data_IF_734850943427
#
_entry.id   IF_734850943427
#
_cell.length_a   1.000
_cell.length_b   1.000
_cell.length_c   1.000
_cell.angle_alpha   90.00
_cell.angle_beta   90.00
_cell.angle_gamma   90.00
#
_symmetry.space_group_name_H-M   'P 1'
#
loop_
_entity.id
_entity.type
_entity.pdbx_description
1 polymer ?
#
# COMPACT_ATOMS: atom_id res chain seq x y z
N UNK A 1 9.29 -28.90 1.68
CA UNK A 1 9.72 -27.48 2.43
C UNK A 1 8.52 -26.91 1.81
N UNK A 2 7.56 -26.29 2.82
CA UNK A 2 6.35 -25.15 2.31
C UNK A 2 7.19 -23.87 1.69
N UNK A 3 6.76 -23.72 0.33
CA UNK A 3 7.46 -22.11 0.14
C UNK A 3 7.45 -21.77 1.26
N UNK A 4 7.54 -19.96 0.96
CA UNK A 4 7.71 -19.33 2.38
C UNK A 4 6.77 -18.32 1.75
N UNK A 5 6.23 -18.69 0.63
CA UNK A 5 4.41 -17.86 -0.14
C UNK A 5 3.53 -18.56 -0.09
N UNK A 6 3.36 -19.73 0.46
CA UNK A 6 2.03 -20.60 0.01
C UNK A 6 0.90 -20.22 1.26
N UNK A 7 -0.22 -20.06 0.53
CA UNK A 7 -1.25 -19.65 1.15
C UNK A 7 -2.12 -18.52 0.48
N UNK A 8 -3.31 -18.15 0.72
CA UNK A 8 -3.75 -17.47 0.25
C UNK A 8 -3.74 -15.69 0.72
N UNK A 9 -4.02 -14.64 -0.28
CA UNK A 9 -3.49 -13.28 0.21
C UNK A 9 -4.43 -12.55 0.00
N UNK A 10 -5.42 -11.73 0.68
CA UNK A 10 -6.50 -10.54 0.78
C UNK A 10 -5.95 -9.64 0.19
N UNK A 11 -6.35 -8.93 -0.55
CA UNK A 11 -6.43 -7.52 -1.23
C UNK A 11 -7.14 -6.55 -1.27
N UNK A 12 -7.55 -5.18 -1.28
CA UNK A 12 -8.36 -4.72 -1.79
C UNK A 12 -8.69 -4.33 -3.15
N UNK A 13 -9.46 -5.00 -3.62
CA UNK A 13 -10.07 -5.23 -4.99
C UNK A 13 -10.71 -3.65 -5.93
N UNK A 14 -11.22 -3.86 -6.83
CA UNK A 14 -11.13 -5.37 -7.55
C UNK A 14 -10.21 -6.03 -8.22
N UNK A 15 -9.95 -6.98 -9.14
CA UNK A 15 -8.62 -7.36 -9.87
C UNK A 15 -8.32 -6.31 -10.45
N UNK A 16 -6.91 -6.64 -11.04
CA UNK A 16 -6.62 -5.62 -12.01
C UNK A 16 -6.31 -4.22 -11.18
N UNK A 17 -6.15 -4.09 -9.98
CA UNK A 17 -5.57 -3.21 -9.05
C UNK A 17 -4.26 -2.95 -8.64
N UNK A 18 -3.66 -1.61 -8.14
CA UNK A 18 -2.42 -1.54 -7.71
C UNK A 18 -2.20 -2.29 -6.56
N UNK A 19 -3.06 -2.57 -5.53
CA UNK A 19 -2.96 -3.25 -4.81
C UNK A 19 -2.92 -5.34 -4.76
N UNK A 20 -3.35 -5.59 -6.19
CA UNK A 20 -3.15 -7.06 -6.38
C UNK A 20 -1.63 -6.67 -7.18
N UNK A 21 -1.17 -5.86 -7.95
CA UNK A 21 0.23 -5.65 -8.17
C UNK A 21 0.75 -5.68 -7.20
N UNK A 22 0.71 -5.50 -6.21
CA UNK A 22 1.62 -5.44 -4.71
C UNK A 22 1.59 -6.80 -4.83
N UNK A 23 0.73 -7.68 -4.28
CA UNK A 23 0.57 -9.39 -4.24
C UNK A 23 1.17 -9.27 -4.80
N UNK A 24 0.93 -9.97 -6.42
CA UNK A 24 2.16 -9.96 -7.51
C UNK A 24 3.49 -9.80 -7.47
N UNK A 25 3.99 -8.54 -6.51
CA UNK A 25 5.15 -8.26 -6.65
C UNK A 25 6.13 -9.24 -5.58
N UNK A 26 4.94 -9.37 -4.17
CA UNK A 26 5.29 -9.70 -2.98
C UNK A 26 5.57 -11.68 -3.23
N UNK A 27 4.53 -12.22 -3.74
CA UNK A 27 4.34 -13.66 -3.88
C UNK A 27 4.53 -13.81 -5.39
N UNK A 28 4.66 -13.58 -6.33
CA UNK A 28 4.63 -13.90 -7.79
C UNK A 28 3.08 -13.53 -8.20
N UNK A 29 3.10 -14.32 -9.41
CA UNK A 29 2.12 -14.14 -10.58
C UNK A 29 1.25 -15.18 -9.92
N UNK A 30 1.73 -16.37 -9.08
CA UNK A 30 0.87 -17.25 -9.61
C UNK A 30 0.46 -17.34 -7.71
N UNK A 31 0.45 -16.74 -6.97
CA UNK A 31 -0.24 -16.41 -6.35
C UNK A 31 -1.88 -16.60 -5.58
N UNK A 32 -2.10 -17.06 -4.99
CA UNK A 32 -3.57 -17.49 -5.01
C UNK A 32 -4.08 -16.20 -3.86
N UNK A 33 -4.72 -15.30 -5.42
CA UNK A 33 -5.70 -13.79 -4.17
C UNK A 33 -6.52 -14.11 -3.94
N UNK A 34 -7.36 -12.82 -3.11
CA UNK A 34 -8.61 -12.73 -2.95
C UNK A 34 -9.29 -11.46 -2.69
N UNK A 35 -10.05 -10.89 -4.17
CA UNK A 35 -10.14 -9.77 -3.78
C UNK A 35 -11.29 -9.18 -2.88
N UNK A 36 -11.37 -8.16 -1.96
CA UNK A 36 -12.27 -8.02 -0.77
C UNK A 36 -12.52 -6.32 -1.34
N UNK A 37 -13.86 -6.03 -0.77
CA UNK A 37 -14.47 -4.53 -1.04
C UNK A 37 -13.96 -3.30 -0.59
N UNK A 38 -13.01 -3.93 1.03
CA UNK A 38 -12.87 -2.81 1.70
C UNK A 38 -11.10 -3.15 2.55
N UNK A 39 -10.54 -2.50 3.30
CA UNK A 39 -9.39 -2.76 4.58
C UNK A 39 -9.70 -3.65 5.60
N UNK A 40 -11.04 -3.31 5.61
CA UNK A 40 -11.62 -3.93 6.92
C UNK A 40 -11.91 -5.48 6.53
N UNK A 41 -12.36 -5.76 5.61
CA UNK A 41 -12.79 -7.48 4.62
C UNK A 41 -11.32 -8.00 4.47
N UNK A 42 -9.98 -7.31 4.44
CA UNK A 42 -8.64 -7.68 3.44
C UNK A 42 -8.38 -8.02 5.06
N UNK A 43 -8.81 -7.75 6.55
CA UNK A 43 -7.91 -7.87 7.46
C UNK A 43 -8.76 -8.82 8.34
N UNK A 44 -9.91 -8.61 7.78
CA UNK A 44 -11.13 -9.31 8.47
C UNK A 44 -11.10 -11.66 7.93
N UNK A 45 -10.43 -11.44 6.72
CA UNK A 45 -10.04 -12.25 6.20
C UNK A 45 -7.96 -12.99 6.78
N UNK A 46 -7.65 -12.22 7.09
CA UNK A 46 -6.71 -11.92 7.92
C UNK A 46 -6.51 -12.80 9.41
N UNK A 47 -7.58 -12.37 10.36
CA UNK A 47 -8.08 -12.80 11.32
C UNK A 47 -8.78 -14.00 11.07
N UNK A 48 -9.64 -14.12 10.27
CA UNK A 48 -10.37 -15.22 10.12
C UNK A 48 -10.05 -16.86 10.01
N UNK A 49 -8.22 -16.14 9.19
CA UNK A 49 -7.71 -17.59 8.43
C UNK A 49 -7.84 -18.08 7.57
N UNK A 50 -9.14 -17.62 6.70
CA UNK A 50 -9.65 -17.42 5.09
C UNK A 50 -8.31 -16.61 4.66
N UNK A 51 -7.44 -16.12 4.82
CA UNK A 51 -6.13 -15.80 4.04
C UNK A 51 -5.26 -15.60 5.31
N UNK A 52 -3.73 -16.09 4.65
CA UNK A 52 -2.94 -16.03 5.30
C UNK A 52 -2.39 -14.91 5.61
N UNK A 53 -2.15 -14.16 4.70
CA UNK A 53 -1.75 -12.43 4.49
C UNK A 53 -3.01 -11.50 3.89
N UNK A 54 -2.99 -10.42 4.34
CA UNK A 54 -3.01 -9.36 3.66
C UNK A 54 -2.40 -8.12 3.64
N UNK A 55 -2.64 -7.60 2.27
CA UNK A 55 -1.86 -6.66 1.49
C UNK A 55 -2.75 -5.21 1.49
N UNK A 56 -2.55 -4.42 1.96
CA UNK A 56 -3.29 -3.02 2.43
C UNK A 56 -2.33 -1.81 2.01
N UNK A 57 -2.52 -0.73 1.20
CA UNK A 57 -2.02 0.67 1.21
C UNK A 57 -1.63 1.59 2.22
N UNK A 58 -0.71 1.61 2.29
CA UNK A 58 -0.47 2.68 3.86
C UNK A 58 -0.11 4.17 3.59
N UNK A 59 0.70 4.25 2.27
CA UNK A 59 1.05 5.83 1.82
C UNK A 59 1.49 5.56 -0.01
N UNK A 60 0.98 6.83 -0.32
CA UNK A 60 1.23 7.18 -1.56
C UNK A 60 2.32 8.55 -1.83
N UNK A 61 3.19 8.26 -2.26
CA UNK A 61 3.84 9.67 -2.31
C UNK A 61 3.82 10.72 -2.77
N UNK A 62 2.28 10.64 -3.48
CA UNK A 62 1.86 11.82 -4.37
C UNK A 62 0.65 12.63 -3.74
N UNK A 63 -0.03 11.34 -2.75
CA UNK A 63 -1.22 11.75 -2.02
C UNK A 63 -1.03 11.95 -0.54
N UNK A 64 -0.08 11.40 0.16
CA UNK A 64 0.24 11.36 1.27
C UNK A 64 -0.80 9.40 2.51
N UNK A 65 -0.55 9.87 3.59
CA UNK A 65 -0.56 8.75 3.92
C UNK A 65 -2.28 8.29 3.94
N UNK A 66 -2.24 7.18 3.89
CA UNK A 66 -3.84 6.32 3.75
C UNK A 66 -4.39 6.25 5.63
N UNK A 67 -4.51 7.69 6.00
CA UNK A 67 -5.25 7.70 7.09
C UNK A 67 -6.36 6.21 8.01
N UNK A 68 -7.05 5.56 7.12
CA UNK A 68 -7.87 4.54 7.99
C UNK A 68 -7.16 3.38 7.76
N UNK A 69 -5.86 2.91 7.01
CA UNK A 69 -4.91 1.87 7.12
C UNK A 69 -4.39 2.25 8.53
N UNK A 70 -3.91 3.50 9.10
CA UNK A 70 -3.47 3.52 10.59
C UNK A 70 -4.12 3.44 11.33
N UNK A 71 -5.57 3.52 11.34
CA UNK A 71 -6.46 3.57 12.39
C UNK A 71 -7.06 2.24 12.78
N UNK A 72 -6.80 1.09 11.51
CA UNK A 72 -6.78 -0.16 11.51
C UNK A 72 -5.95 -1.05 12.15
N UNK A 73 -4.15 -0.03 12.07
CA UNK A 73 -3.56 -0.90 12.87
C UNK A 73 -3.43 -0.31 14.03
N UNK A 74 -4.08 0.60 14.23
CA UNK A 74 -4.37 0.87 16.37
C UNK A 74 -5.27 -0.17 16.50
N UNK A 75 -6.37 -1.22 15.88
CA UNK A 75 -7.59 -1.63 16.11
C UNK A 75 -7.32 -3.21 15.87
N UNK A 76 -6.68 -3.06 15.10
CA UNK A 76 -6.53 -5.21 15.22
C UNK A 76 -4.85 -5.13 15.46
N UNK A 77 -5.22 -7.13 16.25
CA UNK A 77 -4.10 -7.10 17.02
C UNK A 77 -2.83 -8.65 15.45
N UNK A 78 -2.90 -7.78 14.43
CA UNK A 78 -1.85 -8.27 13.19
C UNK A 78 -0.62 -7.94 13.44
N UNK A 79 0.57 -8.27 12.87
CA UNK A 79 1.41 -7.91 12.79
C UNK A 79 1.97 -7.60 10.78
N UNK A 80 3.00 -6.75 11.03
CA UNK A 80 3.27 -6.45 9.70
C UNK A 80 4.63 -7.33 9.52
N UNK A 81 4.21 -8.15 8.44
CA UNK A 81 5.37 -9.06 7.82
C UNK A 81 6.10 -8.49 6.96
N UNK A 82 5.42 -7.68 6.02
CA UNK A 82 6.49 -7.60 4.75
C UNK A 82 6.07 -5.79 4.46
N UNK A 83 6.87 -5.01 3.34
CA UNK A 83 6.37 -4.02 3.16
C UNK A 83 6.67 -4.33 1.08
N UNK A 84 6.54 -3.70 0.53
CA UNK A 84 6.51 -3.42 -1.19
C UNK A 84 6.08 -1.94 -1.58
N UNK A 85 7.28 -1.17 -2.12
CA UNK A 85 6.90 -0.02 -3.01
C UNK A 85 6.51 -0.23 -4.78
N UNK A 86 5.25 -0.20 -4.53
CA UNK A 86 4.83 -0.36 -6.21
C UNK A 86 4.43 0.99 -7.21
N UNK A 87 5.02 1.59 -8.15
CA UNK A 87 5.30 2.28 -8.93
C UNK A 87 4.18 2.52 -9.50
N UNK A 88 3.05 3.19 -9.17
CA UNK A 88 2.04 3.62 -9.94
C UNK A 88 1.75 4.29 -11.36
N UNK A 89 2.04 2.79 -12.62
CA UNK A 89 1.64 3.39 -13.62
C UNK A 89 0.83 3.32 -14.53
N UNK A 90 0.19 4.50 -15.36
CA UNK A 90 -0.78 4.06 -15.95
C UNK A 90 -0.83 4.06 -17.29
N UNK A 91 -2.04 3.07 -17.54
CA UNK A 91 -1.62 2.64 -19.02
C UNK A 91 -2.90 2.51 -19.59
N UNK A 92 -2.84 2.94 -20.81
CA UNK A 92 -4.50 3.38 -21.84
C UNK A 92 -4.42 1.35 -22.21
N UNK A 93 -5.56 1.25 -21.44
CA UNK A 93 -5.92 -0.35 -21.61
C UNK A 93 -7.28 -0.64 -22.85
N UNK A 94 -7.28 -0.73 -23.59
CA UNK A 94 -8.62 -1.33 -24.94
C UNK A 94 -8.33 -2.24 -25.89
N UNK A 95 -9.53 -2.79 -25.95
CA UNK A 95 -9.74 -3.85 -27.29
C UNK A 95 -9.63 -3.50 -28.84
N UNK A 96 -9.87 -2.19 -28.79
CA UNK A 96 -9.61 -1.34 -30.15
C UNK A 96 -7.98 -0.95 -30.60
N UNK A 97 -8.02 -1.35 -32.11
CA UNK A 97 -6.89 -1.64 -32.64
C UNK A 97 -5.86 -0.02 -33.02
N UNK A 98 -6.55 0.88 -33.04
CA UNK A 98 -6.28 2.75 -32.95
C UNK A 98 -6.84 2.85 -31.86
N UNK A 99 -5.78 4.17 -31.98
CA UNK A 99 -6.25 5.30 -30.89
C UNK A 99 -7.67 6.09 -31.30
N UNK A 100 -7.79 6.15 -32.46
CA UNK A 100 -8.68 7.24 -33.06
C UNK A 100 -10.00 6.19 -33.02
N UNK A 101 -10.18 4.79 -32.41
CA UNK A 101 -11.73 4.13 -32.26
C UNK A 101 -12.18 4.46 -30.97
N UNK A 102 -11.37 4.62 -30.03
CA UNK A 102 -11.45 5.06 -28.67
C UNK A 102 -12.72 6.52 -28.72
N UNK A 103 -13.28 6.25 -27.99
CA UNK A 103 -14.58 7.60 -27.90
C UNK A 103 -14.73 7.50 -26.51
N UNK A 104 -14.52 7.02 -25.60
CA UNK A 104 -14.67 7.13 -23.98
C UNK A 104 -13.60 6.13 -23.47
N UNK A 105 -13.19 6.92 -22.35
CA UNK A 105 -11.69 7.17 -21.46
C UNK A 105 -12.51 6.81 -20.09
N UNK A 106 -12.66 5.48 -19.35
CA UNK A 106 -12.88 4.97 -17.89
C UNK A 106 -11.32 5.19 -16.82
N UNK A 107 -11.52 5.56 -15.83
CA UNK A 107 -10.47 5.89 -14.84
C UNK A 107 -11.27 6.32 -13.56
N UNK A 108 -10.82 6.13 -12.61
CA UNK A 108 -11.08 6.65 -10.98
C UNK A 108 -10.49 8.67 -11.70
N UNK A 109 -11.34 9.01 -11.41
CA UNK A 109 -11.15 10.62 -11.22
C UNK A 109 -9.74 10.88 -10.98
N UNK A 110 -8.96 10.65 -10.09
CA UNK A 110 -7.67 11.03 -9.98
C UNK A 110 -6.90 10.31 -10.84
N UNK A 111 -6.71 9.14 -11.48
CA UNK A 111 -6.04 9.23 -12.52
C UNK A 111 -6.09 9.42 -13.88
N UNK A 112 -7.83 9.74 -14.07
CA UNK A 112 -7.79 10.87 -15.52
C UNK A 112 -7.32 12.27 -14.85
N UNK A 113 -7.00 12.80 -13.75
CA UNK A 113 -6.21 13.96 -13.72
C UNK A 113 -4.87 13.93 -13.48
N UNK A 114 -4.55 12.77 -13.66
CA UNK A 114 -2.84 12.66 -13.66
C UNK A 114 -2.41 12.09 -14.99
N UNK A 115 -3.23 11.82 -16.22
CA UNK A 115 -3.32 12.03 -17.14
C UNK A 115 -3.85 13.23 -17.80
N UNK A 116 -3.92 14.20 -17.63
CA UNK A 116 -5.07 14.76 -18.73
C UNK A 116 -4.40 15.08 -19.68
N UNK A 117 -2.74 15.66 -19.42
CA UNK A 117 -2.09 16.21 -20.69
C UNK A 117 -1.76 15.68 -21.77
N UNK A 118 -1.52 14.19 -21.43
CA UNK A 118 -1.86 12.73 -22.34
C UNK A 118 -2.53 12.86 -23.33
N UNK A 119 -4.10 12.82 -22.00
CA UNK A 119 -5.07 12.83 -23.03
C UNK A 119 -5.96 13.43 -24.05
N UNK A 120 -5.26 14.71 -23.64
CA UNK A 120 -5.61 16.18 -24.28
C UNK A 120 -4.95 16.26 -25.61
N UNK A 121 -3.54 15.43 -25.71
CA UNK A 121 -2.88 15.72 -26.80
C UNK A 121 -3.01 14.95 -27.54
N UNK A 122 -3.20 13.24 -27.13
CA UNK A 122 -3.62 11.73 -28.18
C UNK A 122 -5.16 11.41 -28.47
N UNK A 123 -5.78 11.91 -27.34
CA UNK A 123 -7.38 12.04 -27.38
C UNK A 123 -8.37 12.90 -26.78
N UNK A 124 -8.11 14.10 -27.90
CA UNK A 124 -8.75 15.87 -27.25
C UNK A 124 -10.43 15.05 -27.57
N UNK A 125 -11.21 14.64 -28.58
CA UNK A 125 -11.97 13.86 -28.62
C UNK A 125 -12.91 12.93 -27.33
N UNK A 126 -12.17 12.38 -26.88
CA UNK A 126 -12.40 11.37 -26.24
C UNK A 126 -13.33 11.92 -25.08
N UNK A 127 -14.21 11.58 -24.85
CA UNK A 127 -15.09 11.55 -23.79
C UNK A 127 -14.57 10.89 -22.42
N UNK A 128 -14.10 11.34 -21.63
CA UNK A 128 -13.67 11.17 -19.81
C UNK A 128 -14.74 10.96 -19.11
N UNK A 129 -15.00 9.60 -18.17
CA UNK A 129 -16.02 9.21 -17.74
C UNK A 129 -15.66 8.30 -16.29
N UNK A 130 -15.55 9.12 -15.35
CA UNK A 130 -15.26 9.10 -13.77
C UNK A 130 -15.97 7.71 -13.49
N UNK A 131 -14.94 6.46 -12.55
CA UNK A 131 -15.61 5.55 -12.75
C UNK A 131 -15.25 5.71 -10.58
N UNK A 132 -15.36 4.04 -10.27
CA UNK A 132 -15.19 4.01 -8.70
C UNK A 132 -13.74 3.60 -8.60
N UNK A 133 -13.33 3.13 -9.99
CA UNK A 133 -12.25 2.15 -9.56
C UNK A 133 -11.01 2.24 -10.81
N UNK A 134 -9.46 2.25 -10.89
CA UNK A 134 -9.12 2.16 -12.84
C UNK A 134 -9.37 0.64 -13.11
N UNK A 135 -9.42 -0.45 -11.71
CA UNK A 135 -9.90 -1.87 -12.87
C UNK A 135 -11.24 -1.60 -13.34
N UNK A 136 -12.71 -1.10 -12.47
CA UNK A 136 -13.82 -0.94 -13.21
C UNK A 136 -14.01 -0.29 -14.27
N UNK A 137 -12.36 1.19 -14.42
CA UNK A 137 -12.56 1.34 -16.03
C UNK A 137 -12.12 0.48 -17.08
N UNK A 138 -11.07 -0.70 -16.59
CA UNK A 138 -10.67 -1.94 -17.76
C UNK A 138 -11.72 -2.71 -17.67
N UNK A 139 -12.50 -3.39 -16.58
CA UNK A 139 -13.45 -3.79 -16.72
C UNK A 139 -14.65 -3.23 -17.74
N UNK A 140 -15.11 -2.08 -17.69
CA UNK A 140 -16.28 -1.49 -18.17
C UNK A 140 -15.76 -1.33 -19.98
N UNK A 141 -14.18 -1.37 -20.31
CA UNK A 141 -13.31 -1.15 -21.71
C UNK A 141 -13.03 -2.63 -22.09
N UNK A 142 -13.47 -3.44 -21.45
CA UNK A 142 -13.48 -4.85 -21.89
C UNK A 142 -15.13 -5.50 -22.78
N UNK A 143 -15.57 -4.89 -22.27
CA UNK A 143 -16.94 -5.07 -22.96
C UNK A 143 -18.03 -3.94 -23.66
N UNK A 144 -17.11 -2.90 -23.35
CA UNK A 144 -18.16 -1.53 -24.21
C UNK A 144 -16.62 -1.23 -25.51
N UNK A 145 -17.37 -1.34 -27.10
CA UNK A 145 -16.43 -0.88 -28.18
C UNK A 145 -16.33 0.31 -27.96
N UNK A 146 -15.05 1.07 -28.58
CA UNK A 146 -15.27 2.02 -28.90
C UNK A 146 -14.41 2.60 -27.43
N UNK A 147 -14.37 2.10 -25.91
CA UNK A 147 -13.72 1.87 -24.93
C UNK A 147 -12.66 2.01 -24.84
N UNK A 148 -12.25 2.80 -23.55
CA UNK A 148 -11.08 2.29 -22.80
C UNK A 148 -10.68 2.45 -21.47
N UNK A 149 -9.57 1.62 -20.69
CA UNK A 149 -9.33 1.99 -19.08
C UNK A 149 -8.48 2.39 -19.07
N UNK A 150 -8.32 3.55 -18.32
CA UNK A 150 -6.70 3.91 -17.55
C UNK A 150 -6.38 2.79 -16.10
N UNK A 151 -5.42 1.99 -16.38
CA UNK A 151 -5.49 1.33 -15.16
C UNK A 151 -4.02 0.76 -15.63
N UNK A 152 -3.67 -0.29 -14.09
CA UNK A 152 -2.47 -1.10 -13.79
C UNK A 152 -2.14 -2.11 -15.18
N UNK A 153 -0.92 -2.00 -15.97
CA UNK A 153 -0.76 -3.58 -16.50
C UNK A 153 -1.69 -4.47 -16.33
N UNK A 154 -1.33 -4.98 -15.11
CA UNK A 154 -2.28 -6.15 -14.07
C UNK A 154 -3.10 -6.55 -14.79
N UNK A 155 -4.55 -5.57 -14.97
CA UNK A 155 -5.82 -4.96 -15.53
C UNK A 155 -5.75 -5.68 -17.05
N UNK A 156 -4.95 -5.49 -17.99
CA UNK A 156 -4.62 -5.91 -19.36
C UNK A 156 -4.65 -7.61 -19.45
N UNK A 157 -3.93 -8.06 -18.69
CA UNK A 157 -4.03 -9.79 -18.57
C UNK A 157 -5.53 -10.18 -17.79
N UNK A 158 -5.79 -9.75 -16.90
CA UNK A 158 -7.29 -9.84 -16.39
C UNK A 158 -8.56 -9.62 -17.09
N UNK A 159 -8.48 -8.38 -18.18
CA UNK A 159 -9.91 -8.39 -18.76
C UNK A 159 -9.49 -8.67 -20.16
N UNK A 160 -8.18 -8.97 -20.84
CA UNK A 160 -7.79 -9.82 -21.87
C UNK A 160 -7.99 -8.19 -22.84
N UNK A 161 -7.38 -7.06 -22.26
CA UNK A 161 -7.35 -5.62 -23.07
C UNK A 161 -5.60 -5.92 -23.38
N UNK A 162 -5.42 -5.05 -24.41
CA UNK A 162 -4.46 -4.73 -24.75
C UNK A 162 -3.69 -3.62 -24.08
N UNK A 163 -2.38 -2.96 -23.98
CA UNK A 163 -1.76 -1.63 -23.70
C UNK A 163 -1.31 -0.83 -24.84
N UNK A 164 -2.29 0.36 -25.61
CA UNK A 164 -2.55 0.80 -26.31
C UNK A 164 -1.54 2.35 -26.34
N UNK A 165 -1.35 2.63 -25.03
CA UNK A 165 -0.49 3.04 -24.37
C UNK A 165 0.27 2.70 -23.19
N UNK A 166 1.46 3.07 -23.03
CA UNK A 166 1.96 2.65 -21.55
C UNK A 166 2.28 4.31 -20.98
N UNK A 167 2.85 3.85 -19.33
CA UNK A 167 3.33 5.63 -18.60
C UNK A 167 2.66 6.62 -19.38
N UNK A 168 1.25 6.79 -19.51
CA UNK A 168 0.36 8.04 -20.22
C UNK A 168 0.22 9.38 -18.62
N UNK A 169 0.83 8.76 -17.72
CA UNK A 169 0.28 9.67 -16.55
C UNK A 169 1.45 11.30 -16.90
N UNK A 170 1.22 12.25 -16.20
CA UNK A 170 1.71 13.56 -16.69
C UNK A 170 3.14 13.94 -16.02
N UNK A 171 3.36 12.97 -15.03
CA UNK A 171 4.29 13.37 -13.65
C UNK A 171 4.98 12.16 -13.83
N UNK A 172 6.22 11.74 -12.79
CA UNK A 172 6.78 10.93 -12.97
C UNK A 172 7.13 10.38 -11.60
N UNK A 173 7.65 8.74 -11.47
CA UNK A 173 8.02 8.60 -9.89
C UNK A 173 7.04 8.45 -8.49
N UNK A 174 5.41 8.24 -9.08
CA UNK A 174 4.36 7.99 -8.40
C UNK A 174 4.72 7.19 -7.70
N UNK A 175 4.67 6.55 -6.50
CA UNK A 175 4.70 5.15 -5.51
C UNK A 175 3.71 4.97 -4.71
N UNK A 176 3.00 4.05 -4.94
CA UNK A 176 1.91 3.07 -3.08
C UNK A 176 2.82 2.44 -2.52
N UNK A 177 3.22 2.61 -1.33
CA UNK A 177 3.74 1.73 -0.38
C UNK A 177 2.68 0.87 0.57
N UNK A 178 3.06 -0.61 0.48
CA UNK A 178 1.89 -1.92 0.67
C UNK A 178 2.24 -2.03 1.67
N UNK A 179 1.89 -2.53 2.93
CA UNK A 179 1.92 -3.38 3.77
C UNK A 179 1.65 -4.64 3.75
N UNK A 180 2.05 -5.88 4.00
CA UNK A 180 1.90 -7.54 4.28
C UNK A 180 1.29 -7.60 5.87
N UNK A 181 0.21 -7.90 5.83
CA UNK A 181 -0.55 -8.12 7.11
C UNK A 181 -0.22 -9.83 7.49
N UNK A 182 -0.46 -10.01 8.92
CA UNK A 182 -0.35 -11.70 8.94
C UNK A 182 -0.69 -11.78 10.44
N UNK A 183 -1.43 -12.83 10.84
CA UNK A 183 -1.69 -13.35 12.27
C UNK A 183 -0.71 -13.37 13.50
N UNK A 184 0.61 -13.95 12.72
CA UNK A 184 2.19 -13.50 13.52
C UNK A 184 2.79 -13.58 12.83
N UNK A 185 4.26 -12.74 13.57
CA UNK A 185 5.32 -12.72 12.90
C UNK A 185 5.99 -13.59 11.60
N UNK A 186 6.05 -13.48 10.98
CA UNK A 186 6.34 -14.61 9.63
C UNK A 186 7.56 -13.75 8.90
N UNK A 187 8.42 -14.62 8.55
CA UNK A 187 9.28 -14.25 7.70
C UNK A 187 8.91 -14.36 6.16
N UNK A 188 8.77 -13.14 5.40
CA UNK A 188 8.06 -13.93 3.91
C UNK A 188 9.32 -13.50 2.52
N UNK A 189 10.57 -13.43 3.31
CA UNK A 189 11.90 -13.46 2.37
C UNK A 189 12.72 -14.34 2.98
N UNK A 190 13.57 -15.15 1.73
CA UNK A 190 14.36 -16.29 2.26
C UNK A 190 15.98 -15.27 3.01
N UNK A 191 16.30 -14.48 1.56
CA UNK A 191 17.09 -13.02 1.72
C UNK A 191 16.88 -11.93 2.00
N UNK A 192 16.37 -11.19 2.68
CA UNK A 192 15.84 -9.85 2.83
C UNK A 192 17.30 -9.38 2.61
N UNK A 193 17.10 -8.06 2.08
CA UNK A 193 18.26 -7.01 1.59
C UNK A 193 18.24 -5.96 2.74
N UNK A 194 17.01 -5.99 3.17
CA UNK A 194 16.84 -4.30 4.07
C UNK A 194 15.76 -4.68 5.02
N UNK A 195 16.19 -4.49 6.38
CA UNK A 195 14.40 -4.21 7.31
C UNK A 195 13.86 -3.31 7.46
N UNK A 196 12.96 -2.86 7.68
CA UNK A 196 12.29 -2.05 8.62
C UNK A 196 11.61 -2.82 9.97
N UNK A 197 11.13 -1.62 11.02
CA UNK A 197 10.93 -1.58 12.18
C UNK A 197 9.87 -0.81 12.44
N UNK A 198 8.76 -0.92 12.46
CA UNK A 198 7.04 -0.48 12.79
C UNK A 198 6.69 -0.45 14.19
N UNK A 199 6.62 1.10 14.41
CA UNK A 199 6.25 0.98 16.35
C UNK A 199 4.99 1.68 16.26
N UNK A 200 4.19 1.66 17.29
CA UNK A 200 3.34 2.95 17.74
C UNK A 200 3.56 3.16 18.98
N UNK A 201 3.18 4.15 19.82
CA UNK A 201 2.92 4.86 20.84
C UNK A 201 2.51 5.74 20.62
N UNK A 202 2.06 6.52 22.57
CA UNK A 202 1.65 7.55 22.87
C UNK A 202 2.72 8.01 23.49
N UNK A 203 2.31 9.80 23.97
CA UNK A 203 3.05 10.23 25.37
C UNK A 203 1.80 11.32 25.24
N UNK A 204 2.14 11.77 26.80
CA UNK A 204 1.57 13.11 27.19
C UNK A 204 1.89 14.36 26.72
N UNK A 205 0.43 15.13 25.94
CA UNK A 205 1.01 16.55 25.57
C UNK A 205 1.14 17.49 26.72
N UNK A 206 2.27 17.13 26.71
CA UNK A 206 3.44 18.40 27.39
C UNK A 206 4.56 18.75 26.40
N UNK A 207 5.03 19.81 27.18
CA UNK A 207 6.30 20.26 25.83
C UNK A 207 7.23 19.47 26.08
N UNK A 208 8.05 19.28 25.02
CA UNK A 208 8.95 17.86 24.98
C UNK A 208 8.83 16.71 24.78
N UNK A 209 7.79 15.86 25.48
CA UNK A 209 7.69 14.72 25.52
C UNK A 209 7.75 13.86 24.29
N UNK A 210 7.53 14.82 22.85
CA UNK A 210 7.95 13.89 21.64
C UNK A 210 9.64 13.41 20.97
N UNK A 211 10.25 14.72 21.86
CA UNK A 211 11.29 14.73 21.64
C UNK A 211 12.58 14.04 22.51
N UNK A 212 12.44 14.16 23.85
CA UNK A 212 12.83 13.02 24.77
C UNK A 212 11.91 11.48 24.32
N UNK A 213 10.65 11.44 23.72
CA UNK A 213 10.73 10.12 23.50
C UNK A 213 11.50 9.49 22.20
N UNK A 214 11.91 10.93 20.87
CA UNK A 214 13.08 10.46 19.98
C UNK A 214 14.28 10.43 20.54
N UNK A 215 14.95 10.73 21.34
CA UNK A 215 16.13 10.91 22.14
C UNK A 215 16.68 9.33 22.05
N UNK A 216 16.31 8.53 22.38
CA UNK A 216 17.01 7.06 22.36
C UNK A 216 17.74 6.68 20.89
N UNK A 217 16.79 7.08 19.56
CA UNK A 217 16.89 7.12 18.55
C UNK A 217 17.78 7.08 17.93
N UNK A 218 18.48 8.59 17.80
CA UNK A 218 19.46 9.37 18.43
C UNK A 218 20.55 9.04 18.81
N UNK A 219 20.62 8.57 20.28
CA UNK A 219 22.07 8.03 21.06
C UNK A 219 22.64 6.78 20.27
N UNK A 220 21.23 5.78 19.68
CA UNK A 220 21.57 4.33 19.16
C UNK A 220 22.04 4.62 17.62
N UNK A 221 21.96 5.60 17.14
CA UNK A 221 22.51 5.95 15.17
C UNK A 221 21.12 4.94 14.61
N UNK A 222 20.50 5.11 15.31
CA UNK A 222 19.27 4.95 14.58
C UNK A 222 18.20 5.89 13.66
N UNK A 223 18.02 5.28 12.08
CA UNK A 223 17.49 5.83 11.17
C UNK A 223 15.96 5.68 11.50
N UNK A 224 15.12 7.13 11.55
CA UNK A 224 13.80 7.40 11.41
C UNK A 224 13.61 7.64 10.15
N UNK A 225 12.64 6.76 9.37
CA UNK A 225 12.43 6.94 8.14
C UNK A 225 10.94 7.86 7.80
N UNK A 226 10.10 7.15 8.82
CA UNK A 226 8.61 7.69 8.55
C UNK A 226 8.12 7.99 10.55
N UNK A 227 7.69 9.59 10.46
CA UNK A 227 6.87 9.47 11.56
C UNK A 227 5.53 10.58 10.84
N UNK A 228 4.27 9.96 11.43
CA UNK A 228 3.29 10.17 11.58
C UNK A 228 2.38 10.37 12.99
N UNK A 229 1.56 11.09 13.10
CA UNK A 229 0.84 11.40 14.37
C UNK A 229 -1.01 11.01 13.77
N UNK A 230 -1.43 10.42 15.01
CA UNK A 230 -3.10 10.08 14.48
C UNK A 230 -3.90 10.64 16.25
N UNK A 231 -4.55 11.49 16.10
CA UNK A 231 -5.44 11.78 17.46
C UNK A 231 -5.87 10.04 18.30
N UNK A 232 -5.39 10.48 19.64
CA UNK A 232 -6.37 8.84 19.95
C UNK A 232 -7.48 9.24 20.58
N UNK A 233 -8.42 8.65 20.16
CA UNK A 233 -9.74 8.62 19.96
C UNK A 233 -10.61 8.60 21.63
N UNK A 234 -9.61 9.09 22.57
CA UNK A 234 -9.86 8.96 24.26
C UNK A 234 -10.72 10.06 24.82
N UNK A 235 -10.91 11.10 24.02
CA UNK A 235 -11.81 12.71 24.28
C UNK A 235 -10.76 13.29 24.76
N UNK A 236 -9.23 13.13 24.71
CA UNK A 236 -8.54 14.33 25.40
C UNK A 236 -7.60 14.68 24.33
N UNK A 237 -6.75 15.23 24.05
CA UNK A 237 -5.79 15.45 22.82
C UNK A 237 -4.76 15.09 22.87
N UNK A 238 -4.65 13.89 23.33
CA UNK A 238 -3.42 12.97 22.77
C UNK A 238 -3.38 12.63 21.48
N UNK A 239 -2.32 12.07 21.23
CA UNK A 239 -1.66 11.37 19.83
C UNK A 239 -1.19 9.88 20.09
N UNK A 240 -1.47 9.68 18.99
CA UNK A 240 -0.53 7.83 18.91
C UNK A 240 0.42 8.76 17.63
N UNK A 241 1.69 8.48 18.15
CA UNK A 241 2.67 8.00 16.76
C UNK A 241 3.04 7.06 16.25
N UNK A 242 3.23 6.91 14.64
CA UNK A 242 3.47 5.74 14.12
C UNK A 242 4.51 6.04 13.63
N UNK A 243 5.79 5.26 13.99
CA UNK A 243 7.13 5.50 13.41
C UNK A 243 7.83 4.23 12.41
N UNK A 244 8.31 4.37 11.50
CA UNK A 244 8.99 3.49 10.92
C UNK A 244 10.64 3.48 11.28
N UNK A 245 11.38 2.76 11.52
CA UNK A 245 12.78 2.95 11.66
C UNK A 245 13.58 1.72 10.94
N UNK A 246 14.73 2.19 9.83
CA UNK A 246 15.39 1.56 8.97
C UNK A 246 15.90 0.58 10.25
N UNK A 247 16.33 -0.87 9.66
CA UNK A 247 16.86 -1.78 10.67
C UNK A 247 15.67 -2.78 11.13
N UNK A 248 15.98 -4.14 11.96
CA UNK A 248 15.67 -5.20 12.39
C UNK A 248 15.95 -5.20 14.01
N UNK A 249 15.02 -5.58 14.81
CA UNK A 249 14.91 -5.55 16.07
C UNK A 249 16.08 -6.34 16.96
N UNK A 250 16.35 -7.02 15.16
CA UNK A 250 17.96 -7.91 16.32
C UNK A 250 18.82 -7.50 15.93
N UNK A 251 18.92 -5.93 14.83
CA UNK A 251 20.21 -4.90 15.47
C UNK A 251 20.16 -4.53 16.32
N UNK A 252 21.87 -4.50 17.66
CA UNK A 252 21.71 -3.60 18.66
C UNK A 252 20.97 -2.47 18.79
N UNK A 253 21.75 -1.64 18.07
CA UNK A 253 21.12 -0.29 18.01
C UNK A 253 19.91 -0.09 18.02
N UNK A 254 18.69 -0.68 17.29
CA UNK A 254 17.18 -0.52 17.16
C UNK A 254 16.90 -1.49 18.32
N UNK A 255 17.39 -2.55 18.75
CA UNK A 255 16.83 -3.11 19.91
C UNK A 255 16.85 -2.15 21.49
N UNK A 256 18.14 -1.66 21.73
CA UNK A 256 18.30 -0.74 22.31
C UNK A 256 17.57 0.56 22.32
N UNK A 257 17.41 1.02 21.34
CA UNK A 257 16.70 2.21 21.24
C UNK A 257 15.05 2.03 21.23
N UNK A 258 14.48 0.75 20.91
CA UNK A 258 13.32 0.80 21.19
C UNK A 258 13.24 0.00 22.52
N UNK A 259 13.69 -0.67 23.44
CA UNK A 259 13.32 -0.73 25.06
C UNK A 259 13.70 0.40 25.47
N UNK A 260 14.49 1.40 25.34
CA UNK A 260 14.57 2.59 26.33
C UNK A 260 13.57 3.25 25.92
N UNK A 261 12.84 3.07 24.30
CA UNK A 261 11.24 4.31 24.28
C UNK A 261 10.63 3.46 25.02
N UNK A 262 10.15 1.90 25.19
CA UNK A 262 9.18 1.39 25.50
C UNK A 262 9.41 1.45 27.22
N UNK A 263 10.12 1.47 27.72
CA UNK A 263 10.37 1.85 29.01
C UNK A 263 10.00 3.43 29.50
N UNK A 264 9.42 4.44 28.37
CA UNK A 264 9.20 5.69 28.77
C UNK A 264 7.90 6.38 28.50
N UNK A 265 6.93 5.03 27.80
CA UNK A 265 5.51 5.25 27.90
C UNK A 265 4.57 3.89 28.50
N UNK A 266 3.45 4.00 28.39
CA UNK A 266 2.25 3.12 28.95
C UNK A 266 1.64 2.72 27.85
N UNK A 267 1.41 3.37 26.77
CA UNK A 267 1.35 3.02 25.32
C UNK A 267 2.07 3.06 24.59
N UNK A 268 2.73 1.57 24.44
CA UNK A 268 3.35 1.07 23.18
C UNK A 268 3.20 -0.50 22.35
N UNK A 269 3.51 -0.60 21.24
CA UNK A 269 3.55 -1.70 20.19
C UNK A 269 4.59 -1.98 19.34
N UNK A 270 5.18 -2.57 19.14
CA UNK A 270 5.97 -3.17 17.56
C UNK A 270 4.38 -3.73 17.07
N UNK A 271 4.46 -2.79 15.93
CA UNK A 271 3.45 -3.38 14.59
C UNK A 271 4.64 -4.79 14.28
N UNK A 272 5.29 -4.80 13.96
CA UNK A 272 6.12 -5.72 13.07
C UNK A 272 7.76 -5.35 13.06
N UNK A 273 8.24 -6.05 12.71
CA UNK A 273 10.10 -6.02 12.29
C UNK A 273 10.21 -6.42 10.94
N UNK A 274 10.13 -6.34 9.96
CA UNK A 274 10.05 -6.88 8.49
C UNK A 274 11.22 -6.64 7.11
N UNK A 275 11.13 -7.35 6.55
CA UNK A 275 11.77 -7.08 5.30
C UNK A 275 11.27 -6.53 4.25
N UNK A 276 11.95 -5.29 3.83
CA UNK A 276 11.61 -4.51 2.58
C UNK A 276 11.86 -5.70 1.20
N UNK A 277 10.60 -5.39 0.81
CA UNK A 277 10.72 -6.35 -1.26
C UNK A 277 11.07 -5.16 -1.86
N UNK A 278 11.96 -5.41 -2.93
CA UNK A 278 12.19 -4.06 -3.87
C UNK A 278 11.24 -4.40 -4.84
#
# INVERSE_FOLDING_TARGET
>A
MSSVTDGVVAFLGPAGTFSEQAVRAVFGREAKAIAEPDFDAVLDAVESGEARFGVIAIENNTNGTVTHALDLLLERRLCIVGEVSVPVVHNLLTLEKRLEDVRRVYAHAQALAQCRGWLSRHMPDAERIAVSSNAEGASRASIERGAAGIAAIVAADIYGLRAAAKSIQDGEGNRTRFLVMAREPEMILETPKAFKTSIVFSVPNVPGSLYDMMTPMAENGVQMVRIESRPARNGFWDYNFFIDVEGSVETPGVREALAAMEARTEHWRLLGSYPVVD
#
